data_IF_477016183383
#
_entry.id   IF_477016183383
#
_cell.length_a   1.000
_cell.length_b   1.000
_cell.length_c   1.000
_cell.angle_alpha   90.00
_cell.angle_beta   90.00
_cell.angle_gamma   90.00
#
_symmetry.space_group_name_H-M   'P 1'
#
loop_
_entity.id
_entity.type
_entity.pdbx_description
1 polymer ?
#
# COMPACT_ATOMS: atom_id res chain seq x y z
N UNK A 1 -3.22 5.46 0.41
CA UNK A 1 -2.89 4.78 -0.33
C UNK A 1 -1.76 4.38 -1.04
N UNK A 2 -1.84 2.92 -1.46
CA UNK A 2 0.25 2.81 -1.51
C UNK A 2 -0.41 2.05 -3.25
N UNK A 3 0.53 2.66 -3.99
CA UNK A 3 0.66 2.39 -5.35
C UNK A 3 2.01 1.42 -5.82
N UNK A 4 1.64 0.86 -6.50
CA UNK A 4 3.04 -0.42 -6.67
C UNK A 4 3.05 -0.42 -8.31
N UNK A 5 4.40 -0.28 -9.14
CA UNK A 5 4.15 -0.65 -10.32
C UNK A 5 5.28 -2.11 -10.77
N UNK A 6 4.30 -2.77 -11.05
CA UNK A 6 5.44 -4.12 -11.06
C UNK A 6 5.14 -4.56 -13.08
N UNK A 7 6.35 -3.82 -13.69
CA UNK A 7 6.08 -3.97 -15.18
C UNK A 7 6.29 -6.06 -15.59
N UNK A 8 4.87 -5.58 -16.63
CA UNK A 8 5.62 -7.31 -17.12
C UNK A 8 4.57 -8.35 -16.28
N UNK A 9 3.85 -7.69 -15.52
CA UNK A 9 3.37 -8.70 -13.89
C UNK A 9 2.07 -8.66 -14.66
N UNK A 10 1.13 -9.83 -14.56
CA UNK A 10 -0.09 -9.96 -14.84
C UNK A 10 -1.06 -10.11 -13.41
N UNK A 11 -2.12 -9.55 -13.66
CA UNK A 11 -2.74 -9.58 -12.43
C UNK A 11 -2.43 -10.50 -11.39
N UNK A 12 -2.45 -11.64 -11.23
CA UNK A 12 -2.35 -12.87 -10.68
C UNK A 12 -0.99 -12.99 -9.71
N UNK A 13 -0.12 -12.61 -11.04
CA UNK A 13 1.64 -12.33 -10.16
C UNK A 13 1.38 -11.31 -9.40
N UNK A 14 0.95 -9.84 -9.73
CA UNK A 14 0.42 -8.86 -8.91
C UNK A 14 -0.10 -9.18 -7.63
N UNK A 15 -0.76 -9.87 -8.05
CA UNK A 15 -1.70 -10.05 -6.56
C UNK A 15 -1.33 -11.09 -5.31
N UNK A 16 -0.04 -11.86 -6.06
CA UNK A 16 0.69 -13.05 -5.13
C UNK A 16 1.90 -12.31 -5.03
N UNK A 17 2.70 -11.52 -5.45
CA UNK A 17 4.20 -11.01 -5.36
C UNK A 17 3.94 -9.54 -4.90
N UNK A 18 2.98 -8.92 -5.41
CA UNK A 18 3.05 -7.72 -4.75
C UNK A 18 1.65 -7.06 -3.15
N UNK A 19 0.45 -7.50 -4.08
CA UNK A 19 -0.49 -6.74 -2.59
C UNK A 19 -0.73 -7.57 -1.75
N UNK A 20 -0.50 -9.45 -2.03
CA UNK A 20 -0.61 -9.91 -0.31
C UNK A 20 0.71 -9.67 0.29
N UNK A 21 1.57 -9.44 -0.22
CA UNK A 21 2.89 -9.21 0.57
C UNK A 21 3.03 -8.15 1.06
N UNK A 22 2.42 -6.79 0.46
CA UNK A 22 2.02 -5.63 1.25
C UNK A 22 0.95 -5.59 1.80
N UNK A 23 0.14 -6.34 1.75
CA UNK A 23 -1.31 -6.24 2.63
C UNK A 23 -0.57 -6.66 4.02
N UNK A 24 0.08 -7.93 4.02
CA UNK A 24 0.33 -8.48 5.52
C UNK A 24 1.58 -7.59 6.28
N UNK A 25 2.40 -6.91 5.12
CA UNK A 25 3.29 -5.88 6.14
C UNK A 25 2.62 -4.58 6.22
N UNK A 26 1.59 -4.32 5.58
CA UNK A 26 0.82 -3.03 6.21
C UNK A 26 -0.03 -3.09 7.09
N UNK A 27 -0.04 -4.42 8.08
CA UNK A 27 -1.04 -4.09 9.45
C UNK A 27 -0.32 -3.55 10.19
N UNK A 28 -0.83 -1.84 10.45
CA UNK A 28 -0.62 -1.71 11.30
C UNK A 28 -1.63 -0.83 12.15
N UNK A 29 -1.07 -0.67 13.71
CA UNK A 29 -2.14 -0.20 14.35
C UNK A 29 -3.24 1.51 13.88
N UNK A 30 -4.70 1.32 13.73
CA UNK A 30 -5.18 2.21 13.55
C UNK A 30 -5.61 2.22 11.97
N UNK A 31 -5.60 0.87 10.96
CA UNK A 31 -6.38 0.47 10.26
C UNK A 31 -7.32 -0.55 10.37
N UNK A 32 -8.43 0.28 9.69
CA UNK A 32 -9.44 -0.09 10.19
C UNK A 32 -9.67 -1.46 9.12
N UNK A 33 -9.56 -1.11 7.85
CA UNK A 33 -9.36 -1.97 6.05
C UNK A 33 -8.61 -1.79 5.53
N UNK A 34 -8.04 -2.69 4.53
CA UNK A 34 -7.29 -2.51 3.75
C UNK A 34 -7.70 -3.75 2.67
N UNK A 35 -8.32 -2.44 1.40
CA UNK A 35 -8.59 -3.24 0.36
C UNK A 35 -7.33 -2.79 -1.15
N UNK A 36 -7.30 -3.99 -1.24
CA UNK A 36 -6.29 -4.49 -2.72
C UNK A 36 -6.90 -4.67 -4.09
N UNK A 37 -6.06 -3.86 -4.95
CA UNK A 37 -6.48 -4.41 -6.38
C UNK A 37 -5.49 -4.16 -6.75
N UNK A 38 -5.46 -6.05 -7.47
CA UNK A 38 -4.67 -6.20 -8.21
C UNK A 38 -4.80 -6.47 -9.52
N UNK A 39 -3.70 -5.62 -10.71
CA UNK A 39 -4.24 -5.20 -12.00
C UNK A 39 -3.05 -5.79 -12.78
N UNK A 40 -3.24 -5.58 -14.35
CA UNK A 40 -1.83 -5.85 -14.96
C UNK A 40 -0.92 -4.47 -14.73
N UNK A 41 0.36 -5.18 -14.08
CA UNK A 41 1.51 -3.99 -14.32
C UNK A 41 1.75 -3.22 -12.85
N UNK A 42 0.29 -3.52 -12.18
CA UNK A 42 0.26 -2.60 -10.73
C UNK A 42 -0.55 -3.21 -10.04
N UNK A 43 -0.07 -2.48 -8.73
CA UNK A 43 -0.88 -3.12 -7.34
C UNK A 43 -1.70 -1.48 -6.79
N UNK A 44 -3.01 -1.41 -6.29
CA UNK A 44 -3.31 -0.29 -5.09
C UNK A 44 -3.95 -0.73 -4.55
N UNK A 45 -3.21 -0.47 -3.05
CA UNK A 45 -3.98 -0.70 -1.72
C UNK A 45 -4.12 0.67 -1.38
N UNK A 46 -5.31 0.28 -0.36
CA UNK A 46 -6.36 1.47 -0.31
C UNK A 46 -6.72 1.05 1.27
N UNK A 47 -5.80 1.89 1.80
CA UNK A 47 -5.58 1.88 3.68
C UNK A 47 -6.86 2.70 4.18
N UNK A 48 -7.85 2.25 5.31
CA UNK A 48 -8.41 2.96 5.85
C UNK A 48 -8.81 3.06 7.07
N UNK A 49 -8.58 4.15 7.51
CA UNK A 49 -7.84 4.10 9.37
C UNK A 49 -9.11 4.50 10.37
N UNK A 50 -9.37 4.19 11.48
CA UNK A 50 -10.36 4.67 12.43
C UNK A 50 -9.91 6.37 12.43
N UNK A 51 -11.34 6.75 12.91
CA UNK A 51 -11.43 8.04 12.74
C UNK A 51 -10.03 8.76 13.53
N UNK A 52 -10.22 8.45 14.86
CA UNK A 52 -8.87 8.97 15.86
C UNK A 52 -7.40 8.85 15.37
N UNK A 53 -7.19 7.99 14.22
CA UNK A 53 -5.90 7.67 14.34
C UNK A 53 -4.96 9.46 13.55
N UNK A 54 -3.59 9.29 14.43
CA UNK A 54 -2.89 10.19 13.77
C UNK A 54 -2.39 9.71 12.08
N UNK A 55 -2.35 10.80 11.95
CA UNK A 55 -2.21 9.70 10.12
C UNK A 55 -0.32 10.81 10.29
N UNK A 56 -0.58 11.42 10.66
CA UNK A 56 1.66 11.58 10.52
C UNK A 56 1.99 10.65 11.37
N UNK A 57 1.45 9.73 12.22
CA UNK A 57 2.30 8.84 13.07
C UNK A 57 1.91 7.56 12.16
N UNK A 58 0.42 7.19 11.73
CA UNK A 58 0.73 6.54 10.80
C UNK A 58 1.32 6.15 9.16
N UNK A 59 1.10 7.28 8.83
CA UNK A 59 2.14 7.46 7.24
C UNK A 59 3.47 7.23 7.64
N UNK A 60 4.21 7.42 8.97
CA UNK A 60 5.57 7.52 9.60
C UNK A 60 5.54 5.37 9.20
N UNK A 61 4.65 4.50 10.08
CA UNK A 61 4.48 3.49 9.87
C UNK A 61 4.79 2.94 9.04
N UNK A 62 3.44 2.75 8.28
CA UNK A 62 3.25 2.62 6.73
C UNK A 62 4.65 2.61 6.05
N UNK A 63 5.32 3.85 6.07
CA UNK A 63 6.55 4.20 5.07
C UNK A 63 7.88 3.57 5.44
N UNK A 64 7.67 3.23 6.95
CA UNK A 64 8.71 2.41 7.72
C UNK A 64 8.25 0.39 7.20
N UNK A 65 6.91 0.13 7.47
CA UNK A 65 6.84 -1.28 6.76
C UNK A 65 6.81 -1.24 5.25
N UNK A 66 6.79 -0.62 4.42
CA UNK A 66 7.36 -0.17 3.32
C UNK A 66 8.33 -0.47 2.91
N UNK A 67 9.65 0.11 3.49
CA UNK A 67 10.54 -0.07 3.67
C UNK A 67 11.45 -1.27 4.01
N UNK A 68 10.74 -1.70 4.83
CA UNK A 68 10.82 -3.36 4.59
C UNK A 68 10.89 -4.65 4.18
N UNK A 69 9.72 -4.28 3.53
CA UNK A 69 8.58 -5.05 2.97
C UNK A 69 9.61 -5.15 1.41
N UNK A 70 10.35 -3.75 0.73
CA UNK A 70 11.04 -3.97 -0.33
C UNK A 70 11.63 -4.71 -0.76
N UNK A 71 12.15 -5.51 0.38
CA UNK A 71 12.53 -6.72 0.31
C UNK A 71 12.40 -8.16 -0.63
N UNK A 72 11.19 -8.20 0.40
CA UNK A 72 10.21 -9.36 0.21
C UNK A 72 9.42 -9.21 -1.32
N UNK A 73 9.72 -7.87 -2.16
CA UNK A 73 9.45 -7.57 -3.58
C UNK A 73 10.34 -8.14 -4.47
N UNK A 74 9.95 -8.71 -5.72
CA UNK A 74 10.56 -9.18 -6.73
C UNK A 74 11.30 -7.65 -7.11
N UNK A 75 12.93 -8.51 -8.00
CA UNK A 75 13.54 -7.16 -8.02
C UNK A 75 12.89 -5.86 -8.92
N UNK A 76 12.39 -6.53 -10.26
CA UNK A 76 11.56 -5.86 -10.99
C UNK A 76 10.32 -4.80 -10.72
N UNK A 77 10.21 -5.41 -9.28
CA UNK A 77 9.07 -4.05 -8.84
C UNK A 77 9.49 -3.29 -8.55
N UNK A 78 9.13 -1.81 -9.07
CA UNK A 78 9.74 -0.58 -8.69
C UNK A 78 9.21 -0.02 -7.43
N UNK A 79 9.50 0.69 -7.08
CA UNK A 79 9.71 1.81 -5.31
C UNK A 79 8.18 1.69 -5.15
N UNK A 80 7.35 1.24 -4.30
CA UNK A 80 6.06 1.56 -4.42
C UNK A 80 6.04 2.75 -3.42
N UNK A 81 4.99 3.86 -4.04
CA UNK A 81 4.50 5.19 -3.41
C UNK A 81 3.35 5.30 -2.59
N UNK A 82 3.76 5.89 -1.47
CA UNK A 82 2.79 6.04 -0.53
C UNK A 82 2.29 7.55 -1.26
N UNK A 83 0.52 7.77 -1.29
CA UNK A 83 0.16 8.68 -1.64
C UNK A 83 -1.05 8.68 -0.82
N UNK A 84 -1.33 10.24 0.36
CA UNK A 84 -2.02 10.25 0.92
C UNK A 84 -3.35 10.71 0.51
N UNK A 85 -4.85 10.17 0.74
CA UNK A 85 -6.07 10.36 0.26
C UNK A 85 -7.11 10.77 0.97
N UNK A 86 -7.18 11.96 1.09
CA UNK A 86 -8.49 12.57 2.27
C UNK A 86 -9.49 12.27 1.39
N UNK A 87 -10.46 11.62 2.19
CA UNK A 87 -12.15 11.57 1.62
C UNK A 87 -12.45 13.34 2.10
N UNK A 88 -11.98 13.85 2.88
CA UNK A 88 -12.43 15.02 3.51
C UNK A 88 -11.95 16.05 2.09
N UNK A 89 -12.64 16.78 0.99
CA UNK A 89 -12.92 17.48 0.18
C UNK A 89 -12.91 18.79 0.97
N UNK A 90 -12.76 19.32 1.95
CA UNK A 90 -12.80 20.62 2.27
C UNK A 90 -11.23 20.85 2.80
N UNK A 91 -10.25 20.00 1.82
CA UNK A 91 -8.74 20.37 1.70
C UNK A 91 -8.50 21.26 0.55
N UNK A 92 -9.56 21.68 -0.11
CA UNK A 92 -9.12 22.32 -1.31
C UNK A 92 -9.91 23.81 -1.40
#
# INVERSE_FOLDING_TARGET
MVVTVYPGASPERVETEVSDVLQNALTVPGVSKITATSAENYSLLLMQFVDDTDMDSALVQVSNKLDQAKSDLPETVLTPSVIQYSMNMNAF
#
